data_IF_430208895306
#
_entry.id   IF_430208895306
#
_cell.length_a   1.000
_cell.length_b   1.000
_cell.length_c   1.000
_cell.angle_alpha   90.00
_cell.angle_beta   90.00
_cell.angle_gamma   90.00
#
_symmetry.space_group_name_H-M   'P 1'
#
loop_
_entity.id
_entity.type
_entity.pdbx_description
1 polymer ?
#
# COMPACT_ATOMS: atom_id res chain seq x y z
N UNK A 1 -13.93 6.48 3.83
CA UNK A 1 -12.47 6.50 4.44
C UNK A 1 -11.50 5.51 4.83
N UNK A 2 -10.48 5.35 4.07
CA UNK A 2 -9.18 3.55 4.78
C UNK A 2 -8.51 4.96 5.43
N UNK A 3 -8.07 3.88 6.86
CA UNK A 3 -7.12 4.71 7.69
C UNK A 3 -6.13 3.41 7.73
N UNK A 4 -5.17 4.18 7.27
CA UNK A 4 -3.85 3.10 7.31
C UNK A 4 -2.50 3.81 8.06
N UNK A 5 -1.85 2.84 8.96
CA UNK A 5 -1.26 3.39 10.09
C UNK A 5 -0.76 2.68 11.35
N UNK A 6 0.43 2.61 12.09
CA UNK A 6 0.79 2.62 13.12
C UNK A 6 -0.35 2.98 14.06
N UNK A 7 -0.86 1.89 14.98
CA UNK A 7 -1.56 1.93 16.27
C UNK A 7 -1.41 1.24 17.78
N UNK A 8 0.24 1.46 17.77
CA UNK A 8 1.04 0.82 18.75
C UNK A 8 0.71 1.74 20.23
N UNK A 9 0.74 2.93 19.88
CA UNK A 9 0.89 4.34 20.25
C UNK A 9 -0.75 5.09 20.46
N UNK A 10 -1.90 4.42 19.95
CA UNK A 10 -2.92 4.99 19.97
C UNK A 10 -3.34 5.34 21.09
N UNK A 11 -4.55 5.81 22.15
CA UNK A 11 -5.31 5.71 23.31
C UNK A 11 -5.68 4.21 23.27
N UNK A 12 -6.32 3.59 22.00
CA UNK A 12 -6.59 1.96 22.82
C UNK A 12 -5.99 1.49 21.58
N UNK A 13 -4.91 0.52 21.79
CA UNK A 13 -4.18 -0.15 21.16
C UNK A 13 -5.18 -1.12 20.04
N UNK A 14 -4.81 -0.93 18.71
CA UNK A 14 -5.65 -1.45 17.62
C UNK A 14 -6.73 -0.41 17.23
N UNK A 15 -6.93 0.66 18.00
CA UNK A 15 -7.80 1.30 16.68
C UNK A 15 -7.49 3.25 16.75
N UNK A 16 -7.94 3.21 15.31
CA UNK A 16 -6.92 4.70 15.29
C UNK A 16 -7.37 6.24 16.05
N UNK A 17 -6.49 7.21 16.76
CA UNK A 17 -6.69 7.93 17.54
C UNK A 17 -6.90 8.91 16.40
N UNK A 18 -7.97 9.88 16.43
CA UNK A 18 -7.83 11.33 16.00
C UNK A 18 -8.66 12.57 16.21
N UNK A 19 -8.21 13.39 16.66
CA UNK A 19 -9.24 14.87 17.18
C UNK A 19 -9.74 15.31 15.85
N UNK A 20 -10.92 15.92 16.15
CA UNK A 20 -11.48 17.31 14.92
C UNK A 20 -11.25 18.43 15.37
N UNK A 21 -11.60 18.90 14.66
CA UNK A 21 -10.85 20.28 14.54
C UNK A 21 -12.06 21.33 15.16
N UNK A 22 -12.96 20.95 14.19
CA UNK A 22 -14.11 21.61 14.17
C UNK A 22 -15.50 20.82 13.55
N UNK A 23 -16.80 20.98 13.94
CA UNK A 23 -17.73 19.57 13.25
C UNK A 23 -18.27 19.06 14.63
N UNK A 24 -19.17 18.76 14.59
CA UNK A 24 -20.29 18.09 15.86
C UNK A 24 -19.53 17.24 16.79
N UNK A 25 -18.43 16.73 16.63
CA UNK A 25 -17.45 16.13 17.76
C UNK A 25 -16.38 16.90 17.82
N UNK A 26 -16.11 18.16 17.33
CA UNK A 26 -14.44 18.95 17.31
C UNK A 26 -14.62 19.36 18.45
N UNK A 27 -13.11 19.48 18.78
CA UNK A 27 -12.28 19.67 20.01
C UNK A 27 -12.76 21.31 20.36
N UNK A 28 -13.27 21.75 19.44
CA UNK A 28 -13.69 23.41 19.58
C UNK A 28 -14.55 23.92 20.39
N UNK A 29 -15.50 22.65 20.34
CA UNK A 29 -17.21 22.78 20.68
C UNK A 29 -16.87 21.72 22.68
N UNK A 30 -15.85 21.02 22.19
CA UNK A 30 -15.28 20.52 23.44
C UNK A 30 -16.02 21.55 25.04
N UNK A 31 -14.60 22.82 24.50
CA UNK A 31 -14.46 23.86 25.27
C UNK A 31 -15.50 24.69 26.01
N UNK A 32 -15.27 25.09 27.35
CA UNK A 32 -16.60 26.15 27.65
C UNK A 32 -16.35 27.58 26.39
N UNK A 33 -17.59 28.29 26.47
CA UNK A 33 -17.64 29.36 25.80
C UNK A 33 -16.35 30.40 26.36
N UNK A 34 -15.99 30.76 27.32
CA UNK A 34 -15.12 31.36 28.37
C UNK A 34 -13.69 30.99 27.85
N UNK A 35 -13.25 29.73 27.34
CA UNK A 35 -11.95 29.14 27.44
C UNK A 35 -11.72 29.48 25.78
N UNK A 36 -13.24 29.27 24.81
CA UNK A 36 -13.01 29.53 23.53
C UNK A 36 -12.71 31.16 23.30
N UNK A 37 -13.71 31.67 24.06
CA UNK A 37 -13.16 33.18 24.30
C UNK A 37 -12.08 33.94 24.17
N UNK A 38 -11.57 33.03 25.42
CA UNK A 38 -10.02 33.48 25.84
C UNK A 38 -9.24 33.38 24.96
N UNK A 39 -8.91 32.10 24.73
CA UNK A 39 -8.00 31.58 23.60
C UNK A 39 -8.25 32.22 22.08
N UNK A 40 -9.49 32.49 22.14
CA UNK A 40 -9.69 33.12 20.55
C UNK A 40 -9.71 34.76 19.93
N UNK A 41 -9.42 35.10 21.18
CA UNK A 41 -9.92 36.93 22.21
C UNK A 41 -11.18 37.61 21.11
N UNK A 42 -12.32 36.48 21.82
CA UNK A 42 -13.59 36.94 20.91
C UNK A 42 -14.05 37.55 22.32
N UNK A 43 -15.18 38.62 21.55
CA UNK A 43 -15.97 39.61 22.54
C UNK A 43 -16.97 38.74 23.83
N UNK A 44 -17.42 38.07 23.45
CA UNK A 44 -18.23 37.59 24.00
C UNK A 44 -19.05 35.91 23.65
N UNK A 45 -19.55 35.43 24.85
CA UNK A 45 -20.01 33.79 24.43
C UNK A 45 -20.79 33.42 22.79
N UNK A 46 -21.77 34.33 22.38
CA UNK A 46 -22.16 34.23 21.18
C UNK A 46 -21.57 33.81 20.15
N UNK A 47 -20.12 35.13 20.11
CA UNK A 47 -18.91 34.71 19.37
C UNK A 47 -18.57 33.34 19.06
N UNK A 48 -17.89 32.89 20.68
CA UNK A 48 -17.32 32.11 20.78
C UNK A 48 -18.28 30.34 20.63
N UNK A 49 -19.54 30.63 20.59
CA UNK A 49 -20.76 29.19 20.49
C UNK A 49 -20.81 29.51 18.89
N UNK A 50 -20.49 30.62 18.39
CA UNK A 50 -20.78 30.89 16.28
C UNK A 50 -19.32 30.12 16.21
N UNK A 51 -18.34 30.35 16.71
CA UNK A 51 -16.72 29.89 15.83
C UNK A 51 -17.02 28.37 16.47
N UNK A 52 -17.50 28.38 17.62
CA UNK A 52 -17.33 26.32 17.87
C UNK A 52 -18.42 25.64 17.68
N UNK A 53 -19.38 25.85 17.22
CA UNK A 53 -20.98 25.07 17.09
C UNK A 53 -21.81 25.43 15.88
N UNK A 54 -21.40 26.42 14.85
CA UNK A 54 -21.92 26.18 13.94
C UNK A 54 -22.15 25.25 12.74
N UNK A 55 -20.75 24.71 12.64
CA UNK A 55 -20.58 23.59 11.83
C UNK A 55 -21.00 21.95 12.85
N UNK A 56 -22.14 21.68 12.34
CA UNK A 56 -22.87 20.56 12.59
C UNK A 56 -22.45 18.95 12.34
N UNK A 57 -21.70 18.80 11.01
CA UNK A 57 -21.25 18.06 10.54
C UNK A 57 -19.75 17.48 11.32
N UNK A 58 -19.99 16.28 10.42
CA UNK A 58 -18.52 15.70 11.21
C UNK A 58 -17.62 15.60 10.35
N UNK A 59 -16.83 14.53 9.70
CA UNK A 59 -15.60 14.10 9.05
C UNK A 59 -15.99 14.74 7.48
N UNK A 60 -16.91 14.52 6.74
CA UNK A 60 -17.12 15.18 5.27
C UNK A 60 -18.81 16.39 5.57
N UNK A 61 -18.57 17.16 4.96
CA UNK A 61 -19.64 18.17 5.22
C UNK A 61 -19.90 18.65 3.82
N UNK A 62 -21.07 18.25 3.22
CA UNK A 62 -21.57 19.22 1.76
C UNK A 62 -21.51 20.93 1.92
N UNK A 63 -21.03 21.39 0.80
CA UNK A 63 -20.54 22.94 0.17
C UNK A 63 -21.34 23.47 0.06
N UNK A 64 -22.51 24.45 -0.53
CA UNK A 64 -23.45 24.94 -1.53
C UNK A 64 -22.82 25.25 -2.47
N UNK A 65 -23.92 24.91 -3.56
CA UNK A 65 -23.14 24.96 -4.83
C UNK A 65 -22.71 26.40 -5.44
N UNK A 66 -21.76 26.64 -5.95
CA UNK A 66 -21.74 27.50 -6.55
C UNK A 66 -20.38 28.46 -5.50
N UNK A 67 -19.88 27.58 -4.70
CA UNK A 67 -18.55 28.15 -3.86
C UNK A 67 -17.61 27.45 -4.48
N UNK A 68 -16.37 28.57 -4.34
CA UNK A 68 -15.27 28.36 -4.78
C UNK A 68 -14.00 27.75 -4.12
N UNK A 69 -13.53 26.80 -3.77
CA UNK A 69 -12.61 26.41 -3.08
C UNK A 69 -11.37 26.59 -3.54
N UNK A 70 -9.90 27.68 -2.50
CA UNK A 70 -8.89 28.23 -2.88
C UNK A 70 -7.90 27.37 -3.66
N UNK A 71 -7.47 27.26 -4.56
CA UNK A 71 -6.14 26.58 -5.36
C UNK A 71 -5.05 26.02 -4.60
N UNK A 72 -4.33 25.39 -4.30
CA UNK A 72 -3.65 24.29 -3.64
C UNK A 72 -2.39 25.60 -4.13
N UNK A 73 -1.17 25.83 -3.07
CA UNK A 73 0.08 26.34 -3.17
C UNK A 73 0.88 25.85 -3.91
N UNK A 74 1.37 26.55 -4.93
CA UNK A 74 1.99 25.42 -5.96
C UNK A 74 3.54 24.97 -5.70
N UNK A 75 4.23 25.95 -4.50
CA UNK A 75 5.17 25.43 -3.52
C UNK A 75 5.56 23.96 -2.74
N UNK A 76 4.18 23.58 -2.52
CA UNK A 76 3.99 22.34 -1.85
C UNK A 76 3.39 21.15 -2.61
N UNK A 77 3.03 21.48 -3.64
CA UNK A 77 1.90 20.65 -4.52
C UNK A 77 2.90 19.53 -4.87
N UNK A 78 3.86 19.36 -5.18
CA UNK A 78 4.77 18.50 -5.55
C UNK A 78 5.72 17.20 -4.17
N UNK A 79 5.52 17.84 -3.31
CA UNK A 79 5.65 17.66 -1.72
C UNK A 79 4.67 16.92 -1.26
N UNK A 80 3.97 17.32 -1.14
CA UNK A 80 2.39 16.49 -0.65
C UNK A 80 1.48 15.43 -1.86
N UNK A 81 2.01 15.60 -2.95
CA UNK A 81 1.20 14.85 -3.73
C UNK A 81 1.91 14.40 -4.68
N UNK A 82 1.93 13.14 -5.31
CA UNK A 82 2.72 12.14 -6.62
C UNK A 82 1.50 11.44 -7.24
N UNK A 83 1.42 11.63 -8.56
CA UNK A 83 0.53 11.08 -9.55
C UNK A 83 1.68 9.63 -10.02
N UNK A 84 1.64 8.49 -9.12
CA UNK A 84 1.32 7.29 -9.93
C UNK A 84 1.49 6.79 -10.49
N UNK A 85 0.09 7.07 -11.33
CA UNK A 85 -0.23 6.52 -12.40
C UNK A 85 0.41 7.04 -14.01
N UNK A 86 0.31 8.58 -13.37
CA UNK A 86 1.40 8.82 -14.69
C UNK A 86 3.00 8.91 -14.55
N UNK A 87 3.41 7.92 -13.93
CA UNK A 87 4.93 7.96 -13.66
C UNK A 87 5.57 6.60 -14.31
N UNK A 88 6.63 6.51 -14.89
CA UNK A 88 7.18 5.89 -15.48
C UNK A 88 7.37 4.59 -14.75
N UNK A 89 6.73 3.44 -15.33
CA UNK A 89 7.19 1.86 -15.43
C UNK A 89 8.22 1.77 -14.59
N UNK A 90 9.05 1.55 -13.47
CA UNK A 90 9.99 0.79 -13.28
C UNK A 90 10.52 -0.83 -13.74
N UNK A 91 9.34 -1.51 -14.17
CA UNK A 91 9.22 -2.90 -14.60
C UNK A 91 8.38 -2.61 -15.92
N UNK A 92 8.06 -3.16 -16.80
CA UNK A 92 7.16 -2.88 -17.68
C UNK A 92 7.46 -4.44 -18.57
N UNK A 93 6.33 -5.24 -18.81
CA UNK A 93 6.23 -6.69 -19.37
C UNK A 93 4.95 -6.64 -20.52
N UNK A 94 5.90 -6.48 -21.67
CA UNK A 94 4.81 -7.05 -22.79
C UNK A 94 4.05 -7.89 -22.55
N UNK A 95 2.81 -8.32 -22.51
CA UNK A 95 1.45 -9.05 -22.10
C UNK A 95 1.58 -9.30 -20.85
N UNK A 96 2.52 -8.80 -19.55
CA UNK A 96 2.54 -9.42 -18.40
C UNK A 96 2.07 -8.25 -17.62
N UNK A 97 2.21 -7.00 -17.74
CA UNK A 97 1.39 -5.98 -17.15
C UNK A 97 2.89 -4.71 -16.59
N UNK A 98 2.65 -3.82 -15.71
CA UNK A 98 3.56 -2.67 -15.46
C UNK A 98 3.62 -3.18 -13.71
N UNK A 99 5.13 -2.61 -13.49
CA UNK A 99 4.99 -2.11 -11.56
C UNK A 99 5.66 -0.78 -11.26
N UNK A 100 5.58 0.07 -10.39
CA UNK A 100 5.80 1.57 -10.36
C UNK A 100 5.98 0.92 -8.59
N UNK A 101 7.24 1.54 -7.92
CA UNK A 101 7.34 2.07 -6.87
C UNK A 101 7.48 3.53 -6.59
N UNK A 102 6.80 3.67 -5.85
CA UNK A 102 6.87 5.04 -5.04
C UNK A 102 7.71 5.28 -3.30
N UNK A 103 8.67 5.75 -3.59
CA UNK A 103 9.33 6.03 -2.37
C UNK A 103 9.92 7.28 -1.90
N UNK A 104 10.68 7.18 -0.72
CA UNK A 104 10.84 8.85 -0.27
C UNK A 104 11.93 9.72 -1.33
N UNK A 105 12.93 8.83 -1.96
CA UNK A 105 13.07 9.39 -3.27
C UNK A 105 12.61 10.29 -3.76
N UNK A 106 11.41 9.94 -4.84
CA UNK A 106 10.35 10.61 -5.35
C UNK A 106 9.38 11.09 -4.73
N UNK A 107 8.89 10.94 -3.29
CA UNK A 107 7.52 11.81 -2.01
C UNK A 107 8.42 11.95 -0.98
N UNK A 108 9.20 13.08 -0.55
CA UNK A 108 9.80 13.14 0.52
C UNK A 108 9.09 13.02 2.04
N UNK A 109 8.03 13.50 2.21
CA UNK A 109 6.69 12.71 2.89
C UNK A 109 6.42 11.27 3.52
N UNK A 110 7.10 10.51 2.40
CA UNK A 110 7.08 8.72 2.48
C UNK A 110 8.37 8.31 4.05
N UNK A 111 9.29 9.42 3.57
CA UNK A 111 10.41 9.14 5.01
C UNK A 111 9.78 9.59 6.61
N UNK A 112 8.97 10.53 6.86
CA UNK A 112 7.88 10.77 7.97
C UNK A 112 7.03 9.86 8.32
N UNK A 113 6.52 9.18 7.42
CA UNK A 113 5.37 8.38 7.22
C UNK A 113 6.06 7.20 7.75
N UNK A 114 6.99 6.92 7.30
CA UNK A 114 7.74 5.39 7.55
C UNK A 114 7.55 4.03 6.45
N UNK A 115 6.50 4.44 5.13
CA UNK A 115 6.24 3.69 4.30
C UNK A 115 6.73 3.65 3.01
N UNK A 116 6.41 2.71 2.24
CA UNK A 116 6.77 2.96 0.92
C UNK A 116 5.37 2.23 -0.39
N UNK A 117 5.33 2.69 -1.23
CA UNK A 117 3.79 1.86 -2.12
C UNK A 117 4.42 1.63 -3.62
N UNK A 118 3.78 0.47 -3.95
CA UNK A 118 3.87 0.25 -5.26
C UNK A 118 2.44 -0.02 -5.97
N UNK A 119 2.92 0.18 -7.11
CA UNK A 119 1.19 -0.14 -7.73
C UNK A 119 1.86 -0.68 -9.06
N UNK A 120 0.82 -1.91 -9.29
CA UNK A 120 0.92 -3.14 -10.14
C UNK A 120 -0.35 -3.49 -11.07
N UNK A 121 -0.06 -3.28 -12.33
CA UNK A 121 -1.10 -3.41 -13.30
C UNK A 121 -0.22 -4.89 -13.84
N UNK A 122 -1.53 -5.72 -13.59
CA UNK A 122 -1.25 -6.85 -14.48
C UNK A 122 -2.39 -7.31 -15.59
N UNK A 123 -1.95 -7.89 -16.72
CA UNK A 123 -2.98 -8.47 -17.68
C UNK A 123 -3.42 -9.78 -17.29
N UNK A 124 -4.38 -10.02 -18.58
CA UNK A 124 -5.29 -11.00 -18.44
C UNK A 124 -3.88 -12.44 -17.87
N UNK A 125 -4.60 -13.25 -16.92
CA UNK A 125 -3.80 -14.27 -16.23
C UNK A 125 -2.50 -13.91 -15.98
N UNK A 126 -1.90 -12.61 -15.91
CA UNK A 126 0.03 -12.34 -15.41
C UNK A 126 -0.39 -12.82 -14.25
N UNK A 127 0.74 -13.16 -13.69
CA UNK A 127 1.51 -13.05 -12.51
C UNK A 127 1.91 -12.13 -11.79
N UNK A 128 2.08 -12.02 -11.09
CA UNK A 128 2.83 -10.84 -9.94
C UNK A 128 3.81 -12.07 -8.94
N UNK A 129 5.30 -12.75 -9.40
CA UNK A 129 6.02 -13.33 -9.07
C UNK A 129 5.80 -13.40 -7.64
N UNK A 130 6.38 -14.69 -6.98
CA UNK A 130 6.12 -15.12 -5.26
C UNK A 130 6.94 -14.28 -4.78
N UNK A 131 6.89 -13.44 -3.99
CA UNK A 131 7.56 -12.36 -2.83
C UNK A 131 7.72 -12.45 -1.36
N UNK A 132 8.43 -11.92 -1.05
CA UNK A 132 8.31 -11.75 0.85
C UNK A 132 9.06 -10.37 1.22
N UNK A 133 8.81 -9.49 1.99
CA UNK A 133 9.24 -8.68 2.34
C UNK A 133 10.87 -9.05 3.53
N UNK A 134 11.97 -8.70 2.56
CA UNK A 134 13.35 -9.30 3.70
C UNK A 134 13.49 -8.47 5.26
N UNK A 135 13.52 -7.23 4.96
CA UNK A 135 13.42 -6.38 6.17
C UNK A 135 12.07 -6.39 7.30
N UNK A 136 11.21 -7.20 7.06
CA UNK A 136 10.18 -7.70 8.13
C UNK A 136 9.38 -6.46 7.99
N UNK A 137 8.80 -6.03 6.70
CA UNK A 137 7.79 -5.29 7.08
C UNK A 137 6.75 -6.03 6.74
N UNK A 138 5.27 -5.50 7.06
CA UNK A 138 3.71 -5.71 6.44
C UNK A 138 3.69 -4.96 5.18
N UNK A 139 2.69 -5.98 4.58
CA UNK A 139 2.60 -5.21 3.40
C UNK A 139 1.08 -5.46 3.29
N UNK A 140 0.18 -4.17 3.17
CA UNK A 140 -0.83 -4.36 2.90
C UNK A 140 -1.17 -4.20 1.37
N UNK A 141 -2.51 -4.73 1.09
CA UNK A 141 -2.62 -4.98 -0.58
C UNK A 141 -3.94 -4.08 -0.13
N UNK A 142 -4.25 -3.32 -1.62
CA UNK A 142 -5.49 -3.19 -2.02
C UNK A 142 -5.92 -3.15 -3.26
N UNK A 143 -6.72 -3.90 -3.45
CA UNK A 143 -7.70 -4.23 -5.26
C UNK A 143 -8.33 -3.05 -6.06
N UNK A 144 -7.75 -2.51 -6.95
CA UNK A 144 -8.25 -0.78 -7.40
C UNK A 144 -8.69 -1.51 -8.26
N UNK A 145 -8.75 -2.63 -9.36
CA UNK A 145 -9.49 -3.05 -10.69
C UNK A 145 -9.14 -4.69 -10.89
N UNK A 146 -9.78 -4.86 -11.51
CA UNK A 146 -10.55 -6.29 -12.01
C UNK A 146 -10.49 -7.51 -10.88
N UNK A 147 -9.59 -8.15 -10.80
CA UNK A 147 -9.07 -9.30 -9.78
C UNK A 147 -8.48 -10.79 -10.42
N UNK A 148 -8.11 -11.15 -9.50
CA UNK A 148 -7.22 -12.68 -9.22
C UNK A 148 -7.31 -13.21 -8.04
N UNK A 149 -6.37 -14.19 -7.99
CA UNK A 149 -6.08 -14.82 -7.05
C UNK A 149 -4.85 -15.08 -6.27
N UNK A 150 -4.66 -14.91 -5.22
CA UNK A 150 -3.72 -14.80 -4.08
C UNK A 150 -3.67 -15.98 -3.22
N UNK A 151 -2.69 -16.48 -2.81
CA UNK A 151 -1.81 -16.84 -2.07
C UNK A 151 -0.94 -16.45 -1.20
N UNK A 152 -1.09 -16.47 -0.03
CA UNK A 152 0.12 -16.51 1.15
C UNK A 152 0.27 -17.74 1.80
N UNK A 153 1.44 -17.87 2.03
CA UNK A 153 2.68 -18.53 2.46
C UNK A 153 3.23 -18.42 3.94
N UNK A 154 2.88 -18.73 5.14
CA UNK A 154 3.52 -18.91 6.51
C UNK A 154 4.93 -19.09 6.61
N UNK A 155 5.58 -18.85 7.93
CA UNK A 155 6.93 -18.91 7.78
C UNK A 155 6.98 -20.29 8.18
N UNK A 156 5.81 -21.29 8.60
CA UNK A 156 5.75 -22.67 8.85
C UNK A 156 5.64 -23.46 7.49
N UNK A 157 6.05 -22.35 5.96
CA UNK A 157 5.49 -23.26 4.85
C UNK A 157 4.04 -23.93 4.47
N UNK A 158 2.99 -23.81 5.41
CA UNK A 158 1.69 -23.76 4.76
C UNK A 158 1.76 -22.60 4.37
N UNK A 159 0.31 -23.01 3.10
CA UNK A 159 -0.32 -22.20 2.93
C UNK A 159 -1.73 -21.78 3.81
N UNK A 160 -1.88 -20.53 4.19
CA UNK A 160 -2.76 -19.92 5.09
C UNK A 160 -3.55 -18.87 4.36
N UNK A 161 -3.70 -18.52 3.35
CA UNK A 161 -4.47 -17.72 2.64
C UNK A 161 -4.27 -18.23 1.26
N UNK A 162 -6.10 -18.75 0.28
CA UNK A 162 -5.91 -19.19 -0.79
C UNK A 162 -7.19 -18.38 -1.42
N UNK A 163 -7.50 -17.55 -2.38
CA UNK A 163 -8.55 -16.92 -2.27
C UNK A 163 -8.49 -16.16 -3.64
N UNK A 164 -9.71 -16.33 -4.00
CA UNK A 164 -10.30 -14.56 -4.87
C UNK A 164 -10.16 -13.50 -4.35
N UNK A 165 -9.93 -12.98 -5.21
CA UNK A 165 -9.63 -11.50 -4.59
C UNK A 165 -10.45 -10.40 -5.95
N UNK A 166 -11.08 -8.95 -5.47
CA UNK A 166 -11.84 -8.46 -6.31
C UNK A 166 -11.80 -7.17 -6.37
N UNK A 167 -11.67 -5.73 -7.17
CA UNK A 167 -11.84 -4.35 -6.83
C UNK A 167 -12.61 -4.18 -5.26
N UNK A 168 -11.91 -3.62 -4.79
CA UNK A 168 -12.84 -2.69 -3.46
C UNK A 168 -12.19 -3.85 -2.34
N UNK A 169 -11.19 -4.86 -2.49
CA UNK A 169 -10.83 -5.72 -1.34
C UNK A 169 -9.33 -5.31 -1.27
N UNK A 170 -9.23 -5.73 0.09
CA UNK A 170 -7.47 -5.54 0.51
C UNK A 170 -7.30 -6.68 1.56
N UNK A 171 -6.35 -7.22 1.41
CA UNK A 171 -5.51 -8.41 2.47
C UNK A 171 -4.08 -7.71 2.75
N UNK A 172 -3.31 -8.23 3.77
CA UNK A 172 -2.20 -8.17 4.85
C UNK A 172 -1.72 -9.41 4.73
N UNK A 173 -0.13 -9.03 4.31
CA UNK A 173 0.59 -10.03 4.30
C UNK A 173 1.53 -9.58 5.18
N UNK A 174 1.80 -10.74 6.37
CA UNK A 174 2.44 -10.43 7.30
C UNK A 174 4.03 -10.27 6.67
N UNK A 175 5.06 -9.90 7.93
CA UNK A 175 6.54 -9.94 7.87
C UNK A 175 6.70 -11.23 7.47
N UNK A 176 7.54 -11.37 6.94
CA UNK A 176 8.33 -12.67 6.20
C UNK A 176 7.26 -13.48 5.60
N UNK A 177 5.95 -13.39 5.18
CA UNK A 177 5.27 -14.21 4.52
C UNK A 177 5.28 -14.20 2.50
N UNK A 178 5.35 -15.06 2.46
CA UNK A 178 5.11 -15.16 1.08
C UNK A 178 4.07 -15.33 0.19
N UNK A 179 3.96 -14.07 -0.96
CA UNK A 179 2.65 -14.02 -1.52
C UNK A 179 2.81 -13.69 -2.32
N UNK A 180 1.73 -14.38 -3.35
CA UNK A 180 1.59 -14.48 -5.47
C UNK A 180 0.44 -13.98 -5.63
N UNK A 181 0.32 -13.85 -6.48
CA UNK A 181 -1.07 -12.88 -7.29
C UNK A 181 -0.94 -13.40 -8.66
N UNK A 182 -2.08 -14.22 -9.45
CA UNK A 182 -2.30 -14.82 -10.83
C UNK A 182 -3.79 -13.16 -10.81
N UNK A 183 -3.73 -12.65 -11.67
CA UNK A 183 -4.36 -12.04 -12.53
C UNK A 183 -5.94 -13.04 -13.20
N UNK A 184 -6.97 -12.48 -12.98
CA UNK A 184 -8.17 -13.00 -13.02
C UNK A 184 -7.93 -12.70 -15.06
N UNK A 185 -9.05 -13.24 -15.74
CA UNK A 185 -9.38 -13.40 -17.26
C UNK A 185 -9.69 -11.85 -17.89
N UNK A 186 -9.75 -10.66 -17.01
CA UNK A 186 -9.80 -9.50 -17.27
C UNK A 186 -8.55 -8.41 -16.66
N UNK A 187 -7.60 -9.01 -16.58
CA UNK A 187 -6.89 -8.38 -15.72
C UNK A 187 -6.77 -8.12 -14.34
N UNK A 188 -6.08 -7.29 -13.31
CA UNK A 188 -5.87 -7.05 -11.93
C UNK A 188 -5.10 -6.43 -11.70
N UNK A 189 -5.03 -5.04 -11.12
CA UNK A 189 -4.70 -3.73 -10.66
C UNK A 189 -4.82 -3.53 -9.28
N UNK A 190 -3.35 -3.39 -8.63
CA UNK A 190 -3.73 -3.10 -7.21
C UNK A 190 -2.10 -2.30 -6.99
N UNK A 191 -2.78 -1.54 -5.50
CA UNK A 191 -1.77 -0.82 -4.56
C UNK A 191 -1.36 -1.60 -3.24
N UNK A 192 -0.05 -2.11 -3.63
CA UNK A 192 0.67 -2.37 -2.26
C UNK A 192 1.53 -1.58 -1.56
N UNK A 193 1.17 -1.34 0.19
CA UNK A 193 1.48 -0.75 0.69
C UNK A 193 2.62 -1.11 2.15
N UNK A 194 3.49 -0.45 2.02
CA UNK A 194 4.83 -1.58 2.76
C UNK A 194 4.83 -0.61 4.00
N UNK A 195 5.14 -1.23 5.22
CA UNK A 195 5.08 -0.90 6.39
C UNK A 195 7.10 -0.43 6.54
N UNK A 196 7.41 0.36 5.63
CA UNK A 196 8.74 0.54 5.58
C UNK A 196 9.19 1.73 4.64
N UNK A 197 10.45 2.71 4.56
CA UNK A 197 10.36 3.72 3.74
C UNK A 197 11.71 2.98 2.30
N UNK A 198 12.27 2.02 3.07
CA UNK A 198 13.14 1.11 2.05
C UNK A 198 12.40 -0.60 2.07
N UNK A 199 11.25 -0.06 0.88
CA UNK A 199 11.11 -1.47 0.14
C UNK A 199 12.33 -2.79 -0.27
N UNK A 200 12.68 -3.11 0.73
CA UNK A 200 13.36 -4.39 0.38
C UNK A 200 12.55 -5.89 -0.11
N UNK A 201 12.40 -5.92 -1.18
CA UNK A 201 11.50 -7.65 -1.39
C UNK A 201 12.14 -8.20 -1.90
N UNK A 202 12.45 -9.25 -1.83
CA UNK A 202 12.92 -10.76 -2.37
C UNK A 202 11.85 -11.21 -3.05
N UNK A 203 12.15 -11.57 -4.38
CA UNK A 203 11.58 -12.22 -5.74
C UNK A 203 12.29 -13.27 -6.11
N UNK A 204 11.24 -14.14 -5.63
CA UNK A 204 11.91 -16.04 -5.67
C UNK A 204 11.62 -17.06 -6.87
N UNK A 205 11.23 -16.21 -7.87
CA UNK A 205 10.84 -17.07 -9.27
C UNK A 205 11.53 -16.46 -10.11
N UNK A 206 12.59 -15.02 -10.67
CA UNK A 206 12.89 -14.06 -11.38
C UNK A 206 15.12 -14.19 -11.16
N UNK A 207 15.66 -13.64 -12.00
CA UNK A 207 17.20 -14.06 -11.73
C UNK A 207 17.46 -13.21 -10.96
N UNK A 208 16.73 -12.58 -10.02
CA UNK A 208 17.39 -11.85 -9.05
C UNK A 208 17.07 -12.56 -7.21
N UNK A 209 16.42 -14.07 -7.64
CA UNK A 209 16.28 -14.97 -6.75
C UNK A 209 17.51 -15.37 -5.60
N UNK A 210 17.33 -15.93 -5.26
CA UNK A 210 18.29 -16.30 -3.87
C UNK A 210 19.12 -17.60 -4.42
N UNK A 211 18.16 -18.07 -5.28
CA UNK A 211 18.26 -19.25 -6.28
C UNK A 211 19.52 -19.29 -7.21
N UNK A 212 19.46 -18.30 -7.70
CA UNK A 212 20.99 -17.80 -8.12
C UNK A 212 21.94 -17.72 -7.55
N UNK A 213 21.95 -17.48 -6.30
CA UNK A 213 23.12 -17.48 -5.21
C UNK A 213 23.76 -18.75 -5.02
N UNK A 214 22.96 -19.67 -4.92
CA UNK A 214 23.31 -21.14 -4.62
C UNK A 214 24.44 -21.15 -5.77
N UNK A 215 24.89 -23.12 -5.39
CA UNK A 215 25.39 -23.39 -6.48
C UNK A 215 24.47 -24.28 -6.55
N UNK A 216 24.88 -24.94 -8.01
CA UNK A 216 24.31 -25.95 -8.24
C UNK A 216 23.77 -27.57 -7.70
N UNK A 217 25.20 -27.71 -6.68
CA UNK A 217 25.05 -28.55 -6.03
C UNK A 217 24.26 -28.38 -4.62
N UNK A 218 24.28 -27.63 -4.02
CA UNK A 218 23.54 -27.14 -3.17
C UNK A 218 22.05 -26.60 -3.57
N UNK A 219 21.48 -26.79 -4.57
CA UNK A 219 20.43 -26.55 -5.06
C UNK A 219 19.45 -27.97 -5.04
N UNK A 220 20.27 -28.57 -5.60
CA UNK A 220 19.93 -30.06 -6.18
C UNK A 220 19.64 -30.73 -4.91
N UNK A 221 20.90 -30.89 -4.12
CA UNK A 221 20.87 -31.67 -2.80
C UNK A 221 19.72 -30.83 -1.67
N UNK A 222 19.40 -29.79 -1.84
CA UNK A 222 18.35 -28.96 -0.95
C UNK A 222 16.88 -29.62 -1.57
N UNK A 223 16.97 -29.52 -2.64
CA UNK A 223 15.51 -29.58 -3.69
C UNK A 223 15.44 -31.06 -3.77
N UNK A 224 16.01 -32.19 -3.39
CA UNK A 224 16.80 -33.41 -3.62
C UNK A 224 15.66 -33.48 -5.49
N UNK A 225 16.26 -33.28 -6.32
CA UNK A 225 16.67 -33.11 -7.46
C UNK A 225 17.55 -33.44 -8.72
N UNK A 226 17.31 -33.74 -9.49
CA UNK A 226 18.15 -34.32 -10.79
C UNK A 226 19.32 -33.11 -11.20
N UNK A 227 20.59 -33.58 -11.68
CA UNK A 227 21.17 -31.74 -12.30
C UNK A 227 20.08 -31.58 -13.45
N UNK A 228 19.68 -32.34 -14.73
CA UNK A 228 19.03 -32.02 -15.59
C UNK A 228 17.52 -31.08 -15.31
N UNK A 229 16.92 -31.53 -14.18
CA UNK A 229 16.15 -30.92 -13.51
C UNK A 229 16.40 -29.39 -12.78
N UNK A 230 17.59 -29.45 -12.50
CA UNK A 230 17.74 -28.21 -12.11
C UNK A 230 18.17 -27.56 -12.74
N UNK A 231 18.85 -27.36 -14.20
CA UNK A 231 19.39 -26.81 -14.87
C UNK A 231 17.84 -26.11 -15.82
N UNK A 232 17.08 -27.32 -15.46
CA UNK A 232 15.48 -26.89 -16.09
C UNK A 232 15.06 -25.62 -15.33
N UNK A 233 14.92 -25.98 -13.80
CA UNK A 233 14.48 -24.70 -12.88
C UNK A 233 14.79 -23.28 -13.46
N UNK A 234 16.35 -23.61 -13.00
CA UNK A 234 17.36 -22.32 -13.05
C UNK A 234 16.93 -21.46 -14.33
N UNK A 235 17.21 -22.29 -15.64
CA UNK A 235 17.27 -22.03 -17.21
C UNK A 235 15.97 -20.71 -17.03
N UNK A 236 14.39 -21.32 -16.47
CA UNK A 236 13.04 -21.14 -16.27
C UNK A 236 13.61 -19.50 -15.63
N UNK A 237 13.61 -19.60 -14.47
CA UNK A 237 13.71 -18.84 -12.95
C UNK A 237 14.79 -17.23 -13.41
N UNK A 238 15.93 -17.56 -14.48
CA UNK A 238 16.31 -16.47 -14.57
C UNK A 238 15.88 -15.94 -16.19
N UNK A 239 15.16 -16.35 -16.54
CA UNK A 239 14.06 -15.44 -17.83
C UNK A 239 12.96 -14.72 -17.31
N UNK A 240 12.66 -15.26 -15.92
CA UNK A 240 11.25 -14.86 -15.76
C UNK A 240 11.54 -13.33 -14.80
N UNK A 241 10.93 -12.19 -14.91
CA UNK A 241 10.23 -10.77 -13.85
C UNK A 241 9.42 -11.04 -13.08
N UNK A 242 9.52 -9.72 -12.07
CA UNK A 242 8.56 -10.07 -10.80
C UNK A 242 7.14 -9.87 -11.75
N UNK A 243 6.90 -9.78 -12.90
CA UNK A 243 5.64 -9.94 -13.67
C UNK A 243 5.98 -11.01 -14.66
N UNK A 244 5.39 -11.97 -14.43
CA UNK A 244 5.73 -12.94 -15.25
C UNK A 244 3.97 -13.29 -16.24
N UNK A 245 4.02 -12.67 -17.48
CA UNK A 245 3.30 -12.90 -18.62
C UNK A 245 2.13 -14.34 -18.86
N UNK A 246 1.40 -14.18 -19.05
CA UNK A 246 0.24 -15.59 -19.07
C UNK A 246 1.22 -16.08 -20.35
N UNK A 247 1.35 -17.22 -20.28
CA UNK A 247 1.57 -18.83 -21.35
C UNK A 247 0.72 -19.04 -22.30
N UNK A 248 -0.34 -18.26 -22.13
CA UNK A 248 -1.70 -18.93 -23.39
C UNK A 248 -1.84 -17.31 -24.38
#
# INVERSE_FOLDING_TARGET
>A
MVFLGETSRSCIPGEFTYFLLSGGIGVMAGFSSEFTSRAYNLKNQEEANKLAKSQTGVLIIKIEEGLIMPQPHNDFLDKMVYNIDAASADVDVQKGGVFKTLTSSKLPFLEQTGISISHVELDANAMYSPTYTVNGADRLVYVVKGSGNVQIVGISGKRVLDTNIKAGQMFLVPKFFTVAEIAGSEGMEFVSIITSTWPFVEELATKKSVWNALSPIVSRVSLNVTSEFEELFMSNVTKNSIIIPSTN
#
